data_IF_487001547175
#
_entry.id   IF_487001547175
#
_cell.length_a   1.000
_cell.length_b   1.000
_cell.length_c   1.000
_cell.angle_alpha   90.00
_cell.angle_beta   90.00
_cell.angle_gamma   90.00
#
_symmetry.space_group_name_H-M   'P 1'
#
loop_
_entity.id
_entity.type
_entity.pdbx_description
1 polymer ?
#
# COMPACT_ATOMS: atom_id res chain seq x y z
N UNK A 1 10.60 -15.06 2.55
CA UNK A 1 11.41 -14.72 1.51
C UNK A 1 12.58 -14.08 1.58
N UNK A 2 13.92 -14.50 0.82
CA UNK A 2 14.51 -13.13 0.60
C UNK A 2 14.48 -12.07 -0.20
N UNK A 3 14.78 -10.98 0.76
CA UNK A 3 14.93 -9.69 -0.57
C UNK A 3 14.93 -9.39 -1.42
N UNK A 4 14.30 -9.12 -2.74
CA UNK A 4 14.35 -9.57 -4.03
C UNK A 4 14.23 -10.60 -4.45
N UNK A 5 13.68 -11.43 -3.95
CA UNK A 5 13.01 -13.05 -4.40
C UNK A 5 12.28 -12.55 -4.84
N UNK A 6 11.55 -13.10 -6.48
CA UNK A 6 10.30 -13.14 -7.16
C UNK A 6 9.35 -14.13 -6.63
N UNK A 7 8.66 -14.00 -6.93
CA UNK A 7 7.40 -15.20 -6.22
C UNK A 7 6.01 -15.50 -7.41
N UNK A 8 5.77 -16.48 -8.02
CA UNK A 8 4.54 -16.61 -8.37
C UNK A 8 3.67 -16.39 -7.27
N UNK A 9 2.35 -16.03 -7.84
CA UNK A 9 1.28 -15.59 -7.24
C UNK A 9 0.65 -17.20 -6.98
N UNK A 10 0.78 -18.52 -6.55
CA UNK A 10 0.39 -19.55 -6.43
C UNK A 10 -0.85 -19.76 -5.52
N UNK A 11 -1.85 -18.27 -5.32
CA UNK A 11 -2.65 -18.52 -4.77
C UNK A 11 -3.74 -18.83 -5.05
N UNK A 12 -5.21 -19.45 -4.64
CA UNK A 12 -6.01 -19.73 -5.46
C UNK A 12 -5.75 -20.07 -6.86
N UNK A 13 -6.31 -19.67 -8.25
CA UNK A 13 -5.91 -19.82 -9.03
C UNK A 13 -5.92 -18.48 -10.05
N UNK A 14 -4.53 -17.70 -8.98
CA UNK A 14 -4.20 -17.05 -9.73
C UNK A 14 -2.75 -17.45 -10.78
N UNK A 15 -2.64 -16.51 -11.74
CA UNK A 15 -1.65 -16.87 -13.13
C UNK A 15 -1.32 -15.57 -13.83
N UNK A 16 0.12 -15.69 -14.30
CA UNK A 16 0.87 -14.94 -14.70
C UNK A 16 0.92 -13.63 -13.31
N UNK A 17 0.78 -13.80 -11.95
CA UNK A 17 1.02 -12.44 -11.31
C UNK A 17 1.98 -13.15 -10.59
N UNK A 18 2.91 -12.20 -10.12
CA UNK A 18 4.13 -12.49 -9.36
C UNK A 18 4.59 -11.32 -8.04
N UNK A 19 4.84 -11.70 -7.02
CA UNK A 19 5.67 -10.21 -6.07
C UNK A 19 6.95 -10.48 -5.73
N UNK A 20 7.39 -9.76 -5.56
CA UNK A 20 9.26 -9.57 -4.63
C UNK A 20 8.64 -8.45 -3.40
N UNK A 21 9.55 -9.35 -2.33
CA UNK A 21 10.32 -8.35 -1.53
C UNK A 21 10.87 -7.20 -1.83
N UNK A 22 10.49 -5.67 -1.51
CA UNK A 22 11.67 -4.64 -1.76
C UNK A 22 12.44 -4.36 -0.60
N UNK A 23 12.50 -5.07 0.39
CA UNK A 23 13.39 -4.85 1.69
C UNK A 23 12.98 -3.26 2.52
N UNK A 24 11.71 -3.15 2.33
CA UNK A 24 11.19 -1.98 3.18
C UNK A 24 11.63 -1.98 4.30
N UNK A 25 12.07 -1.13 4.79
CA UNK A 25 12.58 -0.59 6.09
C UNK A 25 13.72 -1.56 6.99
N UNK A 26 14.38 -1.78 6.15
CA UNK A 26 15.40 -3.33 6.30
C UNK A 26 14.60 -4.57 6.97
N UNK A 27 13.32 -4.85 6.54
CA UNK A 27 12.42 -5.34 7.32
C UNK A 27 11.95 -6.65 6.47
N UNK A 28 12.45 -8.01 6.39
CA UNK A 28 11.76 -9.22 5.60
C UNK A 28 10.40 -8.95 5.31
N UNK A 29 10.18 -9.11 4.13
CA UNK A 29 8.30 -8.92 3.66
C UNK A 29 8.10 -7.89 3.77
N UNK A 30 8.21 -6.91 4.96
CA UNK A 30 7.44 -6.09 4.84
C UNK A 30 6.64 -5.24 3.78
N UNK A 31 7.56 -4.70 2.99
CA UNK A 31 7.07 -4.56 1.35
C UNK A 31 7.04 -5.21 0.40
N UNK A 32 5.46 -5.40 -0.49
CA UNK A 32 5.57 -6.28 -1.67
C UNK A 32 5.27 -5.15 -2.32
N UNK A 33 5.73 -5.62 -3.91
CA UNK A 33 5.56 -5.15 -4.88
C UNK A 33 5.20 -6.66 -5.73
N UNK A 34 3.49 -5.73 -6.48
CA UNK A 34 3.33 -7.01 -7.62
C UNK A 34 3.68 -6.87 -9.24
N UNK A 35 4.02 -7.69 -9.91
CA UNK A 35 3.99 -7.58 -11.59
C UNK A 35 3.19 -8.56 -12.19
N UNK A 36 2.66 -8.40 -12.96
CA UNK A 36 1.58 -8.46 -14.40
C UNK A 36 2.04 -8.87 -15.26
N UNK A 37 2.32 -10.19 -15.98
CA UNK A 37 3.04 -10.62 -16.99
C UNK A 37 1.70 -11.38 -18.72
N UNK A 38 1.84 -9.79 -18.52
CA UNK A 38 0.77 -10.19 -20.03
C UNK A 38 0.79 -8.95 -21.11
N UNK A 39 0.21 -9.06 -22.16
CA UNK A 39 0.39 -8.61 -23.48
C UNK A 39 0.61 -6.91 -23.25
N UNK A 40 -0.08 -6.54 -21.99
CA UNK A 40 0.84 -4.95 -21.86
C UNK A 40 1.65 -5.55 -20.05
N UNK A 41 2.57 -4.99 -19.79
CA UNK A 41 3.24 -5.87 -18.47
C UNK A 41 3.15 -4.77 -17.74
N UNK A 42 2.55 -5.32 -16.62
CA UNK A 42 1.99 -4.08 -15.18
C UNK A 42 2.81 -3.90 -14.18
N UNK A 43 3.03 -3.11 -13.26
CA UNK A 43 4.01 -3.30 -11.52
C UNK A 43 2.71 -2.51 -10.96
N UNK A 44 2.41 -3.03 -10.20
CA UNK A 44 1.21 -2.69 -9.08
C UNK A 44 2.24 -2.13 -8.03
N UNK A 45 1.69 -0.61 -7.80
CA UNK A 45 2.94 -0.20 -6.27
C UNK A 45 4.78 -0.28 -6.70
N UNK A 46 5.19 0.14 -6.30
CA UNK A 46 6.77 0.44 -6.42
C UNK A 46 7.72 0.97 -5.17
N UNK A 47 7.30 0.25 -4.04
CA UNK A 47 8.04 0.48 -2.79
C UNK A 47 8.28 2.27 -1.99
N UNK A 48 9.60 1.79 -1.05
CA UNK A 48 9.88 3.44 -1.05
C UNK A 48 10.77 4.32 -1.99
N UNK A 49 11.15 3.38 -2.74
CA UNK A 49 12.18 3.42 -3.73
C UNK A 49 13.58 3.43 -3.97
N UNK A 50 14.13 3.22 -2.33
CA UNK A 50 14.95 2.32 -1.76
C UNK A 50 15.23 0.80 -2.68
N UNK A 51 16.08 0.58 -3.39
CA UNK A 51 16.19 -0.69 -3.95
C UNK A 51 15.32 -1.25 -5.22
N UNK A 52 14.35 0.18 -5.67
CA UNK A 52 14.11 -0.13 -7.12
C UNK A 52 14.68 -1.09 -8.05
N UNK A 53 15.74 -1.35 -8.03
CA UNK A 53 16.70 -2.24 -8.84
C UNK A 53 16.03 -3.59 -8.60
N UNK A 54 15.70 -4.09 -7.55
CA UNK A 54 15.28 -5.43 -7.32
C UNK A 54 13.99 -5.32 -8.18
N UNK A 55 13.04 -4.64 -8.40
CA UNK A 55 11.77 -5.06 -9.36
C UNK A 55 12.31 -4.69 -10.47
N UNK A 56 13.43 -4.12 -10.80
CA UNK A 56 13.93 -4.67 -12.77
C UNK A 56 14.63 -5.98 -12.56
N UNK A 57 15.43 -5.96 -11.32
CA UNK A 57 15.96 -7.91 -11.62
C UNK A 57 14.83 -8.61 -11.73
N UNK A 58 13.68 -8.72 -10.96
CA UNK A 58 12.35 -9.43 -10.33
C UNK A 58 11.49 -9.32 -12.66
N UNK A 59 11.45 -7.79 -13.08
CA UNK A 59 11.07 -7.81 -14.15
C UNK A 59 11.73 -8.60 -15.46
N UNK A 60 13.66 -8.43 -15.35
CA UNK A 60 13.80 -9.39 -16.03
C UNK A 60 14.14 -10.26 -15.49
N UNK A 61 13.80 -11.36 -14.99
CA UNK A 61 13.90 -12.44 -14.10
C UNK A 61 12.74 -13.54 -14.94
N UNK A 62 11.66 -12.69 -15.01
CA UNK A 62 10.28 -12.92 -15.46
C UNK A 62 10.20 -12.57 -16.91
N UNK A 63 11.01 -12.33 -17.72
CA UNK A 63 11.08 -11.86 -18.90
C UNK A 63 10.70 -10.80 -19.35
N UNK A 64 10.27 -9.60 -19.09
CA UNK A 64 9.97 -8.63 -19.38
C UNK A 64 11.08 -7.64 -19.33
N UNK A 65 11.82 -7.17 -20.55
CA UNK A 65 12.66 -6.02 -21.00
C UNK A 65 11.83 -4.73 -20.59
N UNK A 66 13.41 -3.72 -20.84
CA UNK A 66 12.93 -2.52 -20.08
C UNK A 66 11.75 -1.76 -21.16
N UNK A 67 11.90 -2.20 -22.95
CA UNK A 67 10.98 -1.73 -23.78
C UNK A 67 9.81 -2.34 -23.70
N UNK A 68 9.44 -3.05 -22.71
CA UNK A 68 8.18 -4.34 -22.67
C UNK A 68 6.98 -3.85 -21.44
N UNK A 69 7.80 -3.15 -20.31
CA UNK A 69 7.41 -2.80 -19.15
C UNK A 69 5.90 -1.60 -20.15
N UNK A 70 4.52 -1.38 -20.12
CA UNK A 70 3.74 -0.46 -20.25
C UNK A 70 2.62 -0.03 -19.25
N UNK A 71 3.08 -0.81 -17.94
CA UNK A 71 1.78 -0.07 -16.74
C UNK A 71 2.49 0.19 -15.24
N UNK A 72 2.53 0.91 -15.00
CA UNK A 72 2.82 1.05 -13.58
C UNK A 72 2.06 1.99 -12.93
N UNK A 73 0.91 1.14 -12.25
CA UNK A 73 -0.40 1.43 -11.33
C UNK A 73 -0.29 1.60 -10.10
N UNK A 74 -0.14 2.74 -9.38
CA UNK A 74 0.05 3.58 -8.20
C UNK A 74 -1.32 3.77 -7.24
N UNK A 75 -1.73 2.42 -6.33
CA UNK A 75 -2.79 2.19 -5.21
C UNK A 75 -3.20 3.77 -5.04
N UNK A 76 -1.91 4.35 -4.64
CA UNK A 76 -1.76 5.69 -3.87
C UNK A 76 -0.45 6.74 -4.18
N UNK A 77 -0.43 7.69 -3.43
CA UNK A 77 0.67 8.56 -3.69
C UNK A 77 1.18 8.21 -2.20
N UNK A 78 1.49 7.61 -1.33
CA UNK A 78 2.06 7.91 -0.08
C UNK A 78 3.38 6.93 -0.81
N UNK A 79 4.63 7.61 0.04
CA UNK A 79 6.04 7.31 -0.75
C UNK A 79 6.83 5.98 -0.31
N UNK A 80 6.02 5.12 0.40
CA UNK A 80 6.11 3.75 0.15
C UNK A 80 5.59 3.21 -0.52
N UNK A 81 4.41 3.37 -1.89
CA UNK A 81 3.95 2.44 -2.71
C UNK A 81 4.41 3.31 -3.78
N UNK A 82 4.39 4.48 -3.94
CA UNK A 82 4.73 5.29 -4.80
C UNK A 82 6.45 5.82 -5.05
N UNK A 83 7.24 5.87 -4.17
CA UNK A 83 8.40 5.98 -4.10
C UNK A 83 9.39 5.59 -5.15
N UNK A 84 8.83 4.48 -5.69
CA UNK A 84 9.61 3.91 -6.33
C UNK A 84 9.41 4.25 -8.51
N UNK A 85 7.97 5.01 -8.54
CA UNK A 85 7.77 4.98 -9.71
C UNK A 85 8.41 6.09 -10.63
N UNK A 86 8.94 7.19 -10.48
CA UNK A 86 9.70 8.16 -11.27
C UNK A 86 10.79 7.23 -11.58
N UNK A 87 11.73 6.42 -10.90
CA UNK A 87 13.29 5.38 -11.04
C UNK A 87 12.21 4.53 -12.40
N UNK A 88 11.57 4.12 -12.25
CA UNK A 88 10.90 3.15 -12.82
C UNK A 88 10.24 3.37 -14.38
N UNK A 89 9.49 4.54 -13.89
CA UNK A 89 9.31 5.31 -15.67
C UNK A 89 10.15 6.00 -16.33
N UNK A 90 11.68 6.31 -15.58
CA UNK A 90 12.90 7.07 -16.33
C UNK A 90 13.68 5.37 -16.92
N UNK A 91 13.62 4.08 -16.26
CA UNK A 91 14.26 3.35 -16.99
C UNK A 91 13.53 2.52 -18.12
N UNK A 92 12.02 2.62 -17.82
CA UNK A 92 11.22 2.31 -18.73
C UNK A 92 10.44 2.72 -19.96
N UNK A 93 11.11 3.22 -20.73
CA UNK A 93 10.43 3.99 -21.70
C UNK A 93 9.03 4.32 -22.69
N UNK A 94 8.45 3.14 -22.50
CA UNK A 94 6.90 2.88 -22.71
C UNK A 94 5.97 2.61 -21.58
N UNK A 95 6.40 2.20 -20.25
CA UNK A 95 5.61 2.30 -19.16
C UNK A 95 5.05 3.63 -18.85
N UNK A 96 3.78 3.94 -18.88
CA UNK A 96 2.96 5.24 -18.23
C UNK A 96 2.60 4.94 -17.05
N UNK A 97 2.44 5.97 -16.33
CA UNK A 97 2.13 5.57 -14.68
C UNK A 97 1.03 6.07 -14.20
N UNK A 98 -0.39 5.03 -14.02
CA UNK A 98 -1.49 5.37 -13.35
C UNK A 98 -1.68 5.88 -11.87
N UNK A 99 -2.41 6.87 -11.83
CA UNK A 99 -2.12 7.76 -10.51
C UNK A 99 -3.94 8.15 -10.45
N UNK A 100 -4.55 8.23 -9.49
CA UNK A 100 -5.72 9.14 -8.96
C UNK A 100 -5.19 10.98 -9.06
N UNK A 101 -6.03 11.75 -9.60
CA UNK A 101 -5.97 12.65 -10.14
C UNK A 101 -5.34 13.73 -8.86
N UNK A 102 -5.84 13.66 -7.72
CA UNK A 102 -4.95 13.74 -6.34
C UNK A 102 -3.50 14.20 -6.86
N UNK A 103 -2.87 12.92 -7.06
CA UNK A 103 -1.75 12.92 -6.88
C UNK A 103 -1.05 12.75 -8.34
N UNK A 104 -1.62 13.88 -9.46
CA UNK A 104 -0.74 14.05 -10.78
C UNK A 104 0.24 15.08 -10.15
N UNK A 105 -0.36 15.92 -9.73
CA UNK A 105 0.79 16.96 -9.67
C UNK A 105 2.08 16.60 -8.51
N UNK A 106 1.73 15.65 -7.82
CA UNK A 106 2.85 15.19 -7.08
C UNK A 106 3.72 14.41 -7.86
N UNK A 107 3.22 13.61 -8.65
CA UNK A 107 4.13 12.72 -9.32
C UNK A 107 5.03 13.29 -10.57
N UNK A 108 4.54 14.54 -10.63
CA UNK A 108 5.21 15.50 -11.23
C UNK A 108 6.50 16.41 -11.27
N UNK A 109 5.87 16.68 -9.50
CA UNK A 109 6.62 17.39 -8.64
C UNK A 109 6.52 16.62 -7.62
N UNK A 110 7.46 16.14 -6.98
CA UNK A 110 7.53 15.08 -5.33
C UNK A 110 7.91 16.12 -4.27
N UNK A 111 8.38 17.16 -4.62
CA UNK A 111 9.18 18.44 -3.30
C UNK A 111 8.22 18.48 -2.42
N UNK A 112 6.42 18.92 -2.81
CA UNK A 112 5.80 18.79 -2.19
C UNK A 112 5.32 17.23 -1.01
N UNK A 113 5.41 15.99 -1.89
CA UNK A 113 4.80 15.15 -0.90
C UNK A 113 6.32 14.43 0.00
N UNK A 114 7.22 14.72 -0.98
CA UNK A 114 8.86 14.46 0.15
C UNK A 114 8.71 15.33 1.37
N UNK A 115 8.53 16.65 1.52
CA UNK A 115 8.14 17.57 2.44
C UNK A 115 7.22 16.71 3.72
N UNK A 116 6.08 16.40 2.87
CA UNK A 116 4.82 15.94 3.87
C UNK A 116 5.56 14.39 4.33
N UNK A 117 5.94 13.64 3.36
CA UNK A 117 6.37 12.29 4.26
C UNK A 117 7.46 12.70 5.22
N UNK A 118 8.24 13.86 4.82
CA UNK A 118 9.47 13.60 6.07
C UNK A 118 8.86 14.07 7.47
N UNK A 119 8.08 14.90 7.44
CA UNK A 119 7.23 15.51 8.45
C UNK A 119 6.39 14.24 9.00
N UNK A 120 6.03 13.52 8.19
CA UNK A 120 4.83 12.26 9.01
C UNK A 120 5.90 10.69 9.65
N UNK A 121 7.13 10.68 8.59
CA UNK A 121 7.91 9.53 9.13
C UNK A 121 9.13 9.74 9.91
N UNK A 122 9.59 10.71 9.96
CA UNK A 122 10.71 11.57 10.66
C UNK A 122 11.83 10.27 10.67
N UNK A 123 12.26 10.55 11.71
CA UNK A 123 14.18 9.74 11.43
C UNK A 123 13.90 8.72 10.47
N UNK A 124 12.45 7.53 10.34
CA UNK A 124 12.63 6.53 9.29
C UNK A 124 12.67 7.09 7.74
N UNK A 125 12.61 8.24 7.50
CA UNK A 125 13.21 8.83 6.11
C UNK A 125 14.77 8.42 6.17
N UNK A 126 15.26 7.99 7.06
CA UNK A 126 16.70 7.56 6.46
C UNK A 126 16.27 6.34 5.26
N UNK A 127 15.22 5.49 5.43
CA UNK A 127 14.94 4.23 4.36
C UNK A 127 14.68 4.79 3.32
N UNK A 128 14.00 5.62 3.20
CA UNK A 128 13.73 6.62 2.18
C UNK A 128 14.90 7.05 0.80
N UNK A 129 14.52 6.76 -0.30
CA UNK A 129 15.34 7.69 -1.71
C UNK A 129 13.87 8.80 -1.77
N UNK A 130 15.04 10.00 -2.49
CA UNK A 130 13.93 11.12 -2.83
C UNK A 130 13.19 10.61 -4.57
N UNK A 131 11.79 10.63 -4.66
CA UNK A 131 11.81 9.91 -5.58
C UNK A 131 11.86 10.55 -7.10
N UNK A 132 12.10 10.64 -7.92
CA UNK A 132 12.25 11.15 -9.51
C UNK A 132 10.88 11.84 -9.90
N UNK A 133 11.14 13.05 -10.62
CA UNK A 133 9.72 13.46 -11.13
C UNK A 133 9.21 12.67 -12.53
N UNK A 134 8.24 12.24 -12.94
CA UNK A 134 7.63 12.05 -13.79
C UNK A 134 7.09 13.19 -14.69
N UNK A 135 7.50 13.04 -15.87
CA UNK A 135 6.64 13.86 -17.51
C UNK A 135 5.54 13.53 -17.39
N UNK A 136 4.88 14.69 -17.33
CA UNK A 136 3.13 15.25 -17.36
C UNK A 136 2.69 14.10 -18.62
N UNK A 137 3.48 13.76 -19.23
CA UNK A 137 2.57 13.29 -20.39
C UNK A 137 2.93 12.00 -20.31
N UNK A 138 3.16 11.32 -19.46
CA UNK A 138 3.51 9.76 -18.79
C UNK A 138 2.63 9.65 -17.97
N UNK A 139 1.77 10.66 -17.19
CA UNK A 139 1.06 10.28 -16.34
C UNK A 139 -0.12 10.01 -16.45
N UNK A 140 -1.32 9.25 -16.38
CA UNK A 140 -2.37 8.89 -16.39
C UNK A 140 -3.09 8.67 -15.60
N UNK A 141 -4.69 9.67 -15.86
CA UNK A 141 -5.36 10.22 -15.01
C UNK A 141 -6.39 8.59 -14.39
N UNK A 142 -6.85 8.30 -13.38
CA UNK A 142 -7.69 6.98 -12.90
C UNK A 142 -8.59 7.56 -12.07
N UNK A 143 -9.61 7.19 -11.85
CA UNK A 143 -10.91 7.29 -10.59
C UNK A 143 -11.98 6.22 -11.15
N UNK A 144 -12.62 5.90 -9.88
CA UNK A 144 -13.66 4.97 -10.05
C UNK A 144 -14.34 4.55 -11.08
N UNK A 145 -14.19 3.19 -11.62
CA UNK A 145 -14.91 2.45 -12.63
C UNK A 145 -14.54 2.66 -13.66
N UNK A 146 -13.42 3.10 -13.86
CA UNK A 146 -11.99 3.49 -15.04
C UNK A 146 -10.97 1.88 -14.93
N UNK A 147 -10.89 1.75 -15.81
CA UNK A 147 -10.22 0.22 -16.66
C UNK A 147 -8.77 0.70 -17.10
N UNK A 148 -7.77 -0.50 -17.02
CA UNK A 148 -6.15 -0.64 -17.64
C UNK A 148 -6.50 -1.54 -17.93
N UNK A 149 -6.65 -1.75 -19.30
CA UNK A 149 -6.84 -3.09 -20.26
C UNK A 149 -5.04 -3.31 -20.51
N UNK A 150 -5.08 -4.65 -19.51
CA UNK A 150 -3.53 -5.58 -19.92
C UNK A 150 -3.61 -6.79 -21.23
N UNK A 151 -4.19 -6.74 -21.27
CA UNK A 151 -4.90 -7.99 -22.44
C UNK A 151 -5.64 -9.20 -22.17
N UNK A 152 -4.98 -10.06 -21.46
CA UNK A 152 -6.20 -10.92 -20.51
C UNK A 152 -6.82 -10.84 -19.41
N UNK A 153 -5.42 -10.25 -18.44
CA UNK A 153 -5.88 -9.17 -17.28
C UNK A 153 -6.47 -7.79 -17.44
N UNK A 154 -6.89 -7.50 -16.35
CA UNK A 154 -7.29 -5.75 -16.44
C UNK A 154 -7.53 -5.33 -14.95
N UNK A 155 -7.23 -4.10 -15.05
CA UNK A 155 -6.94 -3.61 -13.79
C UNK A 155 -8.20 -2.95 -13.54
N UNK A 156 -9.55 -2.84 -12.97
CA UNK A 156 -10.43 -2.04 -12.64
C UNK A 156 -10.38 -1.78 -11.30
N UNK A 157 -10.03 0.01 -11.56
CA UNK A 157 -10.07 0.72 -10.49
C UNK A 157 -11.43 0.91 -9.83
N UNK A 158 -11.11 0.70 -8.63
CA UNK A 158 -12.74 1.44 -7.49
C UNK A 158 -12.03 1.63 -6.27
N UNK A 159 -12.86 3.13 -6.20
CA UNK A 159 -12.37 3.94 -5.18
C UNK A 159 -12.84 3.32 -3.14
N UNK A 160 -11.18 3.87 -2.55
CA UNK A 160 -11.34 3.31 -1.48
C UNK A 160 -10.52 4.01 -0.66
N UNK A 161 -11.55 5.19 -0.39
CA UNK A 161 -10.40 6.92 0.03
C UNK A 161 -10.47 6.49 1.66
N UNK A 162 -11.00 5.55 2.30
CA UNK A 162 -10.90 6.09 3.69
C UNK A 162 -9.42 6.23 4.29
N UNK A 163 -8.28 5.06 4.07
CA UNK A 163 -6.75 5.10 4.30
C UNK A 163 -6.02 6.58 3.84
N UNK A 164 -6.28 6.95 2.52
CA UNK A 164 -6.22 8.19 2.22
C UNK A 164 -7.13 8.51 0.87
N UNK A 165 -7.60 10.24 0.42
CA UNK A 165 -8.91 10.37 -0.38
C UNK A 165 -8.56 10.33 -1.57
N UNK A 166 -6.99 9.85 -2.27
CA UNK A 166 -6.51 9.30 -3.28
C UNK A 166 -6.06 7.78 -3.35
N UNK A 167 -6.75 7.18 -2.80
CA UNK A 167 -6.55 5.56 -2.90
C UNK A 167 -7.56 5.07 -3.65
N UNK A 168 -7.26 4.32 -4.33
CA UNK A 168 -7.55 3.42 -5.31
C UNK A 168 -7.50 1.86 -5.16
N UNK A 169 -8.47 0.61 -5.20
CA UNK A 169 -7.80 -0.64 -5.15
C UNK A 169 -7.96 -1.33 -6.19
N UNK A 170 -6.80 -1.82 -6.96
CA UNK A 170 -7.04 -2.49 -8.32
C UNK A 170 -7.93 -3.94 -8.56
N UNK A 171 -8.93 -4.44 -8.54
CA UNK A 171 -9.32 -5.41 -9.28
C UNK A 171 -8.98 -6.21 -10.10
N UNK A 172 -8.17 -7.66 -10.07
CA UNK A 172 -8.06 -8.59 -11.57
C UNK A 172 -9.03 -9.68 -11.28
N UNK A 173 -10.21 -9.27 -12.19
CA UNK A 173 -10.97 -10.40 -12.52
C UNK A 173 -10.53 -11.84 -13.00
N UNK A 174 -9.65 -11.60 -13.71
CA UNK A 174 -9.10 -13.06 -14.53
C UNK A 174 -8.84 -13.86 -13.60
N UNK A 175 -7.53 -13.05 -12.19
CA UNK A 175 -7.22 -13.64 -11.11
C UNK A 175 -8.10 -13.76 -9.92
N UNK A 176 -9.19 -13.49 -10.59
CA UNK A 176 -10.26 -12.69 -8.76
C UNK A 176 -9.86 -12.83 -7.81
N UNK A 177 -8.48 -11.48 -8.02
CA UNK A 177 -8.03 -11.01 -6.92
C UNK A 177 -8.61 -9.62 -6.83
N UNK A 178 -7.79 -9.04 -5.82
CA UNK A 178 -8.03 -7.60 -5.72
C UNK A 178 -6.23 -7.04 -4.56
N UNK A 179 -5.85 -5.86 -5.61
CA UNK A 179 -4.98 -5.25 -5.09
C UNK A 179 -5.24 -4.58 -3.81
N UNK A 180 -5.46 -4.63 -2.15
CA UNK A 180 -5.99 -3.76 -1.83
C UNK A 180 -5.67 -2.59 -1.18
N UNK A 181 -4.27 -1.97 -1.33
CA UNK A 181 -3.59 -1.22 -0.59
C UNK A 181 -3.68 -1.08 0.67
N UNK A 182 -3.84 0.32 1.23
CA UNK A 182 -4.31 -0.38 2.96
C UNK A 182 -5.84 -0.34 3.28
N UNK A 183 -6.53 -0.45 2.41
CA UNK A 183 -8.34 -0.90 2.37
C UNK A 183 -8.54 -1.57 3.78
N UNK A 184 -7.64 -2.71 3.66
CA UNK A 184 -7.71 -3.71 4.41
C UNK A 184 -7.23 -4.18 5.39
N UNK A 185 -5.96 -3.41 5.96
CA UNK A 185 -5.14 -3.63 6.85
C UNK A 185 -3.59 -3.69 6.51
N UNK A 186 -2.92 -4.12 7.06
CA UNK A 186 -1.75 -5.19 7.16
C UNK A 186 -1.60 -6.60 7.73
N UNK A 187 -1.68 -7.63 6.59
CA UNK A 187 -1.52 -8.97 6.95
C UNK A 187 -0.54 -9.59 7.59
N UNK A 188 -0.07 -10.26 8.33
CA UNK A 188 0.89 -10.62 8.95
C UNK A 188 1.38 -11.77 8.96
N UNK A 189 1.37 -13.01 7.93
CA UNK A 189 1.24 -13.82 7.75
C UNK A 189 1.97 -15.07 8.98
N UNK A 190 3.41 -14.28 9.54
CA UNK A 190 4.38 -15.19 11.05
C UNK A 190 2.87 -15.32 11.93
N UNK A 191 2.07 -14.44 12.11
CA UNK A 191 1.15 -15.05 13.11
C UNK A 191 -0.03 -14.82 12.99
N UNK A 192 -0.52 -14.81 11.65
CA UNK A 192 -1.94 -15.11 11.13
C UNK A 192 -2.83 -14.04 11.37
N UNK A 193 -2.49 -12.65 11.76
CA UNK A 193 -3.30 -11.19 12.43
C UNK A 193 -3.52 -10.41 11.29
N UNK A 194 -4.58 -9.35 11.45
CA UNK A 194 -4.30 -8.12 10.80
C UNK A 194 -3.79 -6.98 11.60
N UNK A 195 -3.36 -6.24 11.64
CA UNK A 195 -2.83 -5.02 11.42
C UNK A 195 -3.30 -3.66 11.23
N UNK A 196 -3.87 -2.49 12.05
CA UNK A 196 -4.32 -1.51 11.32
C UNK A 196 -3.55 -0.58 10.47
N UNK A 197 -4.38 0.16 9.76
CA UNK A 197 -3.76 1.63 9.06
C UNK A 197 -4.22 2.61 9.39
N UNK A 198 -4.07 3.52 9.70
CA UNK A 198 -4.43 5.34 9.99
C UNK A 198 -3.56 5.86 10.22
N UNK A 199 -2.90 6.17 8.54
CA UNK A 199 -2.07 7.70 8.96
C UNK A 199 -2.24 8.74 8.95
N UNK A 200 -1.20 9.67 9.54
CA UNK A 200 -1.81 10.95 9.31
C UNK A 200 -1.93 11.35 7.86
N UNK A 201 -2.30 12.97 7.15
CA UNK A 201 -3.40 13.17 8.53
C UNK A 201 -4.78 13.25 7.63
N UNK A 202 -5.01 12.07 6.75
CA UNK A 202 -6.18 12.16 6.50
C UNK A 202 -6.95 10.76 6.29
N UNK A 203 -6.66 9.80 7.28
CA UNK A 203 -7.21 8.52 7.92
C UNK A 203 -8.57 9.07 7.91
N UNK A 204 -9.66 8.60 7.25
CA UNK A 204 -11.01 8.71 7.69
C UNK A 204 -11.68 7.46 8.35
N UNK A 205 -12.10 7.12 9.61
CA UNK A 205 -12.17 5.86 10.06
C UNK A 205 -13.63 5.43 9.42
N UNK A 206 -14.41 5.87 9.00
CA UNK A 206 -16.24 5.61 8.61
C UNK A 206 -15.65 5.45 7.03
N UNK A 207 -14.76 5.93 6.42
CA UNK A 207 -14.24 5.69 5.13
C UNK A 207 -13.52 4.32 4.92
N UNK A 208 -12.80 4.30 5.69
CA UNK A 208 -12.13 2.58 6.33
C UNK A 208 -13.32 1.74 5.76
N UNK A 209 -14.21 1.69 6.84
CA UNK A 209 -15.55 0.46 6.96
C UNK A 209 -16.01 0.56 5.74
N UNK A 210 -15.96 1.74 5.04
CA UNK A 210 -17.21 1.47 3.22
C UNK A 210 -16.22 0.93 2.67
N UNK A 211 -14.83 1.26 2.68
CA UNK A 211 -14.00 0.38 1.96
C UNK A 211 -14.07 -0.70 2.17
N UNK A 212 -14.09 -1.85 3.10
CA UNK A 212 -14.58 -2.72 3.24
C UNK A 212 -15.93 -3.45 2.81
N UNK A 213 -17.01 -2.74 2.64
CA UNK A 213 -18.14 -3.05 1.86
C UNK A 213 -17.69 -2.76 0.54
N UNK A 214 -16.89 -1.68 -0.22
CA UNK A 214 -16.56 -2.27 -1.44
C UNK A 214 -15.44 -3.38 -1.72
N UNK A 215 -14.47 -3.99 -0.73
CA UNK A 215 -14.10 -5.24 -1.17
C UNK A 215 -14.89 -6.66 -0.78
N UNK A 216 -15.71 -6.16 0.00
CA UNK A 216 -16.52 -7.46 0.13
C UNK A 216 -17.39 -7.56 -0.99
N UNK A 217 -17.87 -6.60 -1.82
CA UNK A 217 -19.04 -6.62 -3.06
C UNK A 217 -18.20 -6.79 -4.26
N UNK A 218 -16.44 -6.92 -4.33
CA UNK A 218 -15.96 -7.37 -5.45
C UNK A 218 -16.12 -8.62 -5.42
N UNK A 219 -16.02 -9.41 -4.28
CA UNK A 219 -16.17 -11.37 -3.99
C UNK A 219 -14.67 -11.61 -4.25
N UNK A 220 -13.44 -11.20 -4.05
CA UNK A 220 -11.99 -11.92 -4.47
C UNK A 220 -11.95 -12.89 -3.33
N UNK A 221 -11.25 -14.05 -4.31
CA UNK A 221 -10.85 -15.26 -3.33
C UNK A 221 -9.15 -14.81 -3.05
N UNK A 222 -8.87 -13.96 -3.53
CA UNK A 222 -7.04 -13.34 -3.14
C UNK A 222 -7.18 -11.95 -2.94
N UNK A 223 -6.54 -11.78 -1.89
CA UNK A 223 -6.02 -10.45 -1.20
C UNK A 223 -4.91 -10.39 -1.33
N UNK A 224 -4.34 -8.94 -2.32
CA UNK A 224 -2.84 -8.86 -2.69
C UNK A 224 -2.37 -7.54 -1.57
N UNK A 225 -1.47 -7.95 -0.99
CA UNK A 225 -1.25 -6.55 0.28
C UNK A 225 0.10 -6.23 -0.10
N UNK A 226 0.06 -4.93 -0.31
CA UNK A 226 1.59 -4.63 -0.31
C UNK A 226 2.62 -4.60 0.40
N UNK A 227 1.83 -5.06 1.84
CA UNK A 227 2.85 -5.83 2.77
C UNK A 227 2.72 -7.13 2.81
N UNK A 228 3.77 -7.66 3.31
CA UNK A 228 3.62 -9.37 3.23
C UNK A 228 3.40 -10.29 1.90
N UNK A 229 2.68 -9.90 1.35
CA UNK A 229 2.26 -10.27 -0.18
C UNK A 229 0.60 -11.06 0.30
N UNK A 230 0.35 -11.78 -0.56
CA UNK A 230 -0.81 -12.04 -0.97
C UNK A 230 -1.62 -13.25 0.01
N UNK A 231 -3.20 -12.92 0.35
CA UNK A 231 -3.79 -14.27 1.18
C UNK A 231 -4.66 -14.81 1.04
N UNK A 232 -5.03 -15.62 0.60
CA UNK A 232 -5.66 -16.23 0.23
C UNK A 232 -7.21 -16.16 1.14
N UNK A 233 -8.19 -15.65 0.76
CA UNK A 233 -9.34 -15.52 1.42
C UNK A 233 -10.64 -16.63 1.23
N UNK A 234 -10.87 -16.79 0.03
CA UNK A 234 -12.18 -17.65 -0.72
C UNK A 234 -13.31 -17.89 -0.23
N UNK A 235 -14.14 -18.12 0.63
CA UNK A 235 -15.04 -18.35 1.23
C UNK A 235 -15.17 -17.78 2.86
N UNK A 236 -13.89 -17.29 2.72
CA UNK A 236 -13.60 -16.73 4.26
C UNK A 236 -13.54 -15.07 4.37
N UNK A 237 -13.84 -14.39 3.27
CA UNK A 237 -13.81 -13.16 2.78
C UNK A 237 -14.65 -12.50 4.21
N UNK A 238 -15.75 -12.72 4.23
CA UNK A 238 -16.46 -11.65 5.11
C UNK A 238 -15.75 -12.28 6.40
N UNK A 239 -15.09 -13.00 6.83
CA UNK A 239 -14.28 -12.88 7.95
C UNK A 239 -13.40 -12.56 8.58
N UNK A 240 -12.10 -12.48 7.05
CA UNK A 240 -11.18 -11.72 6.95
C UNK A 240 -11.20 -9.90 7.18
N UNK A 241 -12.61 -9.49 6.24
CA UNK A 241 -12.91 -8.46 6.54
C UNK A 241 -13.46 -7.72 7.89
N UNK A 242 -14.12 -8.49 8.70
CA UNK A 242 -14.50 -8.63 9.52
C UNK A 242 -13.41 -8.47 10.69
N UNK A 243 -12.48 -9.10 10.63
CA UNK A 243 -10.98 -9.06 11.14
C UNK A 243 -10.53 -7.40 11.12
N UNK A 244 -10.33 -7.33 10.11
CA UNK A 244 -9.93 -6.04 10.24
C UNK A 244 -10.40 -4.81 10.67
N UNK A 245 -12.17 -4.97 10.36
CA UNK A 245 -13.08 -3.82 10.96
C UNK A 245 -12.63 -3.72 12.34
N UNK A 246 -12.49 -4.91 12.98
CA UNK A 246 -12.76 -5.09 14.46
C UNK A 246 -11.45 -4.13 15.09
N UNK A 247 -10.23 -4.82 14.44
CA UNK A 247 -9.48 -4.19 14.54
C UNK A 247 -8.76 -2.65 14.90
N UNK A 248 -9.76 -2.47 13.49
CA UNK A 248 -9.43 -0.65 13.63
C UNK A 248 -10.26 -0.05 14.17
N UNK A 249 -11.54 -0.65 14.72
CA UNK A 249 -13.09 -0.34 15.70
C UNK A 249 -11.94 -0.44 17.36
N UNK A 250 -11.40 -1.26 17.42
CA UNK A 250 -10.52 -1.05 18.73
C UNK A 250 -8.92 -0.72 18.86
N UNK A 251 -8.80 -0.09 18.10
CA UNK A 251 -7.46 0.68 17.78
C UNK A 251 -7.91 1.98 17.78
N UNK A 252 -9.27 2.38 16.94
CA UNK A 252 -9.80 3.88 16.99
C UNK A 252 -10.08 4.21 18.63
N UNK A 253 -10.70 3.45 19.29
CA UNK A 253 -11.62 3.07 20.26
C UNK A 253 -9.89 3.43 21.30
N UNK A 254 -9.45 2.55 21.36
CA UNK A 254 -7.89 2.65 22.57
C UNK A 254 -7.40 3.88 22.72
N UNK A 255 -7.27 5.15 21.21
CA UNK A 255 -6.45 5.90 20.89
C UNK A 255 -7.67 6.94 21.48
N UNK A 256 -9.07 6.68 21.57
CA UNK A 256 -9.63 8.00 21.84
C UNK A 256 -9.80 7.87 23.80
N UNK A 257 -10.15 7.01 24.35
CA UNK A 257 -10.09 6.60 25.54
C UNK A 257 -8.77 7.09 26.22
N UNK A 258 -7.56 6.63 25.43
CA UNK A 258 -6.53 6.89 25.86
C UNK A 258 -5.71 9.23 26.07
N UNK A 259 -6.50 9.06 24.64
CA UNK A 259 -6.55 10.97 24.87
C UNK A 259 -7.59 11.39 25.93
N UNK A 260 -8.78 10.48 25.76
CA UNK A 260 -9.27 11.37 27.25
C UNK A 260 -9.00 11.03 28.55
N UNK A 261 -8.04 9.71 28.77
CA UNK A 261 -6.95 9.83 29.93
C UNK A 261 -5.71 10.61 30.13
N UNK A 262 -4.97 11.03 29.07
CA UNK A 262 -3.98 11.88 29.36
C UNK A 262 -3.99 13.45 28.90
N UNK A 263 -4.88 13.69 27.99
CA UNK A 263 -5.10 15.01 27.65
C UNK A 263 -4.18 16.11 26.88
N UNK A 264 -2.92 15.22 26.70
CA UNK A 264 -2.11 15.47 25.86
C UNK A 264 -1.69 14.13 24.24
N UNK A 265 -1.70 15.07 23.32
CA UNK A 265 -2.06 13.98 22.12
C UNK A 265 -0.06 13.25 22.32
N UNK A 266 0.98 14.01 22.46
CA UNK A 266 2.40 13.60 22.81
C UNK A 266 2.29 12.55 23.63
N UNK A 267 1.81 12.39 24.67
CA UNK A 267 1.56 11.34 25.53
C UNK A 267 0.93 10.06 25.48
N UNK A 268 -0.32 10.51 24.42
CA UNK A 268 -0.74 9.38 24.15
C UNK A 268 0.08 8.53 22.75
N UNK A 269 0.47 9.26 21.92
CA UNK A 269 1.56 9.13 21.01
C UNK A 269 2.25 7.80 21.36
N UNK A 270 3.41 8.35 22.69
CA UNK A 270 4.55 7.78 23.03
C UNK A 270 4.17 6.63 24.14
N UNK A 271 2.49 6.56 24.77
CA UNK A 271 2.22 5.48 24.82
C UNK A 271 1.75 4.14 24.06
N UNK A 272 1.16 4.48 23.08
CA UNK A 272 1.53 3.44 22.24
C UNK A 272 2.53 3.01 21.49
N UNK A 273 3.89 3.78 21.11
CA UNK A 273 4.89 3.26 20.65
C UNK A 273 5.55 2.86 21.53
N UNK A 274 5.26 2.70 22.66
CA UNK A 274 6.08 1.83 23.99
C UNK A 274 4.74 0.42 24.54
N UNK A 275 3.73 0.47 23.87
CA UNK A 275 3.17 -0.28 23.81
C UNK A 275 2.88 -1.58 22.80
N UNK A 276 3.15 -1.56 21.92
CA UNK A 276 3.04 -2.25 20.79
C UNK A 276 4.15 -3.76 20.67
N UNK A 277 3.24 -4.11 20.36
CA UNK A 277 3.94 -6.26 20.54
C UNK A 277 4.44 -6.71 19.45
N UNK A 278 4.96 -5.92 18.13
CA UNK A 278 5.03 -6.24 17.00
C UNK A 278 6.55 -6.39 16.68
N UNK A 279 7.49 -5.67 17.73
CA UNK A 279 8.71 -6.03 17.77
C UNK A 279 9.70 -6.98 17.52
N UNK A 280 8.85 -7.88 17.46
CA UNK A 280 9.46 -9.53 17.35
C UNK A 280 9.35 -9.85 15.87
N UNK A 281 8.49 -9.41 14.86
CA UNK A 281 7.62 -9.49 13.83
C UNK A 281 8.87 -8.35 12.72
N UNK A 282 8.89 -6.90 13.40
CA UNK A 282 9.19 -5.94 12.01
C UNK A 282 10.41 -4.91 12.92
N UNK A 283 11.09 -5.57 13.97
CA UNK A 283 12.02 -4.69 15.13
C UNK A 283 11.57 -3.89 15.78
N UNK A 284 11.72 -3.49 16.74
CA UNK A 284 11.42 -2.35 17.62
C UNK A 284 11.54 -1.07 17.28
N UNK A 285 12.09 -0.49 16.66
CA UNK A 285 12.31 0.89 15.97
C UNK A 285 11.02 0.85 15.33
N UNK A 286 10.52 0.09 13.96
CA UNK A 286 10.15 0.22 13.31
C UNK A 286 8.65 -0.04 13.86
N UNK A 287 8.23 -0.65 14.50
CA UNK A 287 6.97 -0.97 15.66
C UNK A 287 6.61 -0.02 16.45
N UNK A 288 7.57 0.90 16.74
CA UNK A 288 7.28 2.21 17.61
C UNK A 288 7.37 3.13 16.84
N UNK A 289 7.46 3.09 15.44
CA UNK A 289 7.56 4.41 14.65
C UNK A 289 5.85 4.11 13.76
N UNK A 290 5.91 2.89 13.59
CA UNK A 290 4.17 2.56 12.77
C UNK A 290 3.47 2.90 13.91
N UNK A 291 3.53 2.47 15.28
CA UNK A 291 2.34 2.58 16.35
C UNK A 291 2.48 4.67 16.46
N UNK A 292 3.07 5.05 16.34
CA UNK A 292 3.34 6.54 16.52
C UNK A 292 2.65 7.22 15.01
N UNK A 293 2.98 6.62 14.25
CA UNK A 293 1.84 6.90 13.05
C UNK A 293 0.64 6.82 13.09
N UNK A 294 0.36 5.58 13.01
CA UNK A 294 -1.18 5.17 13.32
C UNK A 294 -2.14 6.09 14.52
N UNK A 295 -1.21 6.34 15.58
CA UNK A 295 -1.61 7.07 16.36
C UNK A 295 -1.85 8.32 16.11
N UNK A 296 -1.50 8.80 15.22
CA UNK A 296 -1.27 10.49 15.13
C UNK A 296 -2.33 10.40 13.81
N UNK A 297 -2.64 9.44 13.23
CA UNK A 297 -4.02 9.69 11.77
C UNK A 297 -4.89 9.60 13.10
N UNK A 298 -5.39 8.34 14.24
CA UNK A 298 -6.34 8.52 14.72
C UNK A 298 -6.38 9.87 15.45
N UNK A 299 -5.69 10.68 16.38
CA UNK A 299 -5.69 11.58 16.66
C UNK A 299 -6.13 12.90 16.09
N UNK A 300 -5.69 12.77 14.60
CA UNK A 300 -6.10 14.07 14.01
C UNK A 300 -7.67 13.69 13.32
N UNK A 301 -8.18 12.60 12.74
CA UNK A 301 -9.57 11.73 12.62
C UNK A 301 -9.98 12.50 13.79
N UNK A 302 -10.13 12.66 14.94
CA UNK A 302 -10.55 12.88 16.00
C UNK A 302 -10.72 14.59 16.32
N UNK A 303 -9.93 14.95 15.89
CA UNK A 303 -9.61 16.22 16.01
C UNK A 303 -11.12 17.04 15.09
N UNK A 304 -11.18 16.61 14.12
CA UNK A 304 -11.84 16.93 12.59
C UNK A 304 -12.73 16.57 13.09
N UNK A 305 -13.55 15.76 14.09
CA UNK A 305 -14.98 15.13 14.22
C UNK A 305 -15.66 16.37 15.35
N UNK A 306 -15.17 16.77 16.40
CA UNK A 306 -15.13 17.84 17.22
C UNK A 306 -15.43 19.23 16.50
#
# INVERSE_FOLDING_TARGET
MEVGDVREVTTGDCSELYYLDTGMYDTNEYGAVYIIDDDRPAVVDTGIGTNYELVREALAEIGIDEDDLEVIALTHIHLDHAGGAGFLARDYPNADVYVHPIGTDHMADPSRLVAGTKAAVGQQWQYYVEPEPIPDERIVEIEDGDSIDLGTHELRVHAAPGHAPHQVVFEDPQNNAVFVADAAGIWVPEIEEIRETSPPSNFDFEQCLADLETLEALGPDVLCYPHFGPRFVGDDLEAALEEYATVLEEWVDAVAQKRDELEDDEAVIEHFAAATDMADVWGEEKASEEAKLNTRGVLGYLEHRE
#
